data_IF_524023074917
#
_entry.id   IF_524023074917
#
_cell.length_a   1.000
_cell.length_b   1.000
_cell.length_c   1.000
_cell.angle_alpha   90.00
_cell.angle_beta   90.00
_cell.angle_gamma   90.00
#
_symmetry.space_group_name_H-M   'P 1'
#
loop_
_entity.id
_entity.type
_entity.pdbx_description
1 polymer ?
#
# COMPACT_ATOMS: atom_id res chain seq x y z
N UNK A 1 4.60 13.17 12.85
CA UNK A 1 4.45 13.34 11.32
C UNK A 1 3.12 12.69 10.41
N UNK A 2 3.21 13.08 9.40
CA UNK A 2 2.01 12.96 8.06
C UNK A 2 3.08 11.84 7.41
N UNK A 3 1.61 10.59 7.22
CA UNK A 3 2.64 9.75 6.45
C UNK A 3 1.48 9.21 5.28
N UNK A 4 1.61 9.05 4.20
CA UNK A 4 0.56 8.55 3.28
C UNK A 4 0.94 7.13 2.93
N UNK A 5 -0.24 6.19 2.75
CA UNK A 5 0.00 4.86 2.27
C UNK A 5 -1.04 4.62 1.12
N UNK A 6 -0.35 4.94 0.21
CA UNK A 6 -1.24 4.06 -1.15
C UNK A 6 -0.85 2.54 -1.31
N UNK A 7 -1.77 1.76 -0.48
CA UNK A 7 -2.06 0.41 -0.90
C UNK A 7 -2.44 -0.45 -1.71
N UNK A 8 -2.88 -1.97 -1.82
CA UNK A 8 -3.51 -1.66 -2.99
C UNK A 8 -4.70 -3.08 -2.31
N UNK A 9 -5.31 -3.28 -3.46
CA UNK A 9 -7.06 -3.93 -2.76
C UNK A 9 -6.07 -5.88 -2.90
N UNK A 10 -6.72 -6.79 -2.22
CA UNK A 10 -6.20 -8.21 -1.44
C UNK A 10 -7.58 -8.99 -2.38
N UNK A 11 -7.22 -10.21 -2.76
CA UNK A 11 -7.47 -11.43 -3.17
C UNK A 11 -8.93 -12.21 -1.73
N UNK A 12 -8.13 -11.55 -0.75
CA UNK A 12 -8.71 -12.05 1.07
C UNK A 12 -9.18 -11.02 1.19
N UNK A 13 -10.43 -11.38 0.97
CA UNK A 13 -11.55 -10.64 1.59
C UNK A 13 -12.54 -11.01 2.89
N UNK A 14 -12.82 -10.18 3.92
CA UNK A 14 -13.89 -10.18 5.09
C UNK A 14 -14.98 -9.50 4.94
N UNK A 15 -15.85 -10.62 4.79
CA UNK A 15 -17.37 -10.39 4.58
C UNK A 15 -18.50 -11.19 5.11
N UNK A 16 -19.32 -10.71 5.53
CA UNK A 16 -20.50 -12.02 6.43
C UNK A 16 -21.08 -13.24 5.06
N UNK A 17 -21.22 -14.18 5.57
CA UNK A 17 -21.82 -15.38 4.28
C UNK A 17 -22.51 -15.21 3.88
N UNK A 18 -23.88 -14.04 4.21
CA UNK A 18 -24.82 -13.66 3.65
C UNK A 18 -24.59 -12.43 2.61
N UNK A 19 -23.77 -11.70 2.30
CA UNK A 19 -22.81 -11.02 1.62
C UNK A 19 -23.01 -11.55 -0.11
N UNK A 20 -23.31 -11.47 -1.09
CA UNK A 20 -22.60 -11.61 -2.28
C UNK A 20 -21.47 -10.89 -2.93
N UNK A 21 -20.27 -11.56 -3.21
CA UNK A 21 -19.47 -11.24 -4.10
C UNK A 21 -19.74 -11.16 -5.41
N UNK A 22 -19.40 -9.80 -5.93
CA UNK A 22 -19.38 -9.38 -7.44
C UNK A 22 -18.32 -9.56 -8.29
N UNK A 23 -18.47 -9.71 -9.47
CA UNK A 23 -17.46 -9.65 -10.31
C UNK A 23 -17.44 -8.42 -11.34
N UNK A 24 -16.45 -8.50 -12.11
CA UNK A 24 -16.27 -7.15 -12.73
C UNK A 24 -17.12 -7.16 -13.94
N UNK A 25 -18.38 -7.51 -14.40
CA UNK A 25 -19.03 -7.45 -14.88
C UNK A 25 -20.66 -6.42 -14.69
N UNK A 26 -20.67 -7.35 -13.41
CA UNK A 26 -21.62 -6.85 -11.58
C UNK A 26 -20.91 -5.27 -12.33
N UNK A 27 -19.95 -4.97 -11.34
CA UNK A 27 -19.32 -3.57 -10.75
C UNK A 27 -19.27 -2.61 -11.78
N UNK A 28 -18.84 -3.32 -13.40
CA UNK A 28 -19.00 -2.21 -14.32
C UNK A 28 -20.59 -1.55 -14.96
N UNK A 29 -21.57 -2.39 -14.26
CA UNK A 29 -22.67 -2.07 -14.96
C UNK A 29 -23.67 -1.12 -13.62
N UNK A 30 -23.25 -1.04 -12.45
CA UNK A 30 -24.10 -0.74 -11.35
C UNK A 30 -23.21 0.43 -10.20
N UNK A 31 -23.45 1.24 -10.47
CA UNK A 31 -23.00 1.92 -9.12
C UNK A 31 -22.27 1.47 -7.84
N UNK A 32 -21.41 1.64 -6.94
CA UNK A 32 -20.75 1.29 -5.87
C UNK A 32 -22.26 1.21 -4.69
N UNK A 33 -22.60 2.74 -4.78
CA UNK A 33 -23.96 2.88 -3.84
C UNK A 33 -25.41 1.46 -4.15
N UNK A 34 -25.30 1.27 -5.54
CA UNK A 34 -26.54 0.62 -5.67
C UNK A 34 -26.15 -0.75 -5.66
N UNK A 35 -24.73 -1.22 -5.48
CA UNK A 35 -24.37 -2.61 -5.44
C UNK A 35 -24.77 -2.85 -3.75
N UNK A 36 -24.26 -1.89 -3.17
CA UNK A 36 -24.28 -1.61 -1.54
C UNK A 36 -25.44 -1.95 -0.94
N UNK A 37 -26.54 -1.18 -1.65
CA UNK A 37 -28.03 -1.35 -1.03
C UNK A 37 -28.45 -2.35 -1.87
N UNK A 38 -28.49 -3.33 -2.40
CA UNK A 38 -29.00 -4.75 -3.08
C UNK A 38 -29.16 -5.33 -1.62
N UNK A 39 -30.46 -6.23 -1.64
CA UNK A 39 -30.48 -7.01 -0.27
C UNK A 39 -29.90 -8.34 -0.12
N UNK A 40 -28.95 -8.82 -1.07
CA UNK A 40 -27.85 -9.61 -0.72
C UNK A 40 -26.09 -8.81 -1.04
N UNK A 41 -25.99 -7.90 -0.65
CA UNK A 41 -24.40 -7.25 -0.45
C UNK A 41 -25.21 -6.48 1.18
N UNK A 42 -23.67 -6.04 1.27
CA UNK A 42 -23.42 -5.23 2.42
C UNK A 42 -22.19 -4.10 1.72
N UNK A 43 -22.12 -3.03 2.89
CA UNK A 43 -21.25 -2.12 2.52
C UNK A 43 -20.51 -2.06 4.00
N UNK A 44 -18.91 -2.46 3.14
CA UNK A 44 -17.57 -2.69 4.54
C UNK A 44 -17.05 -1.70 3.73
N UNK A 45 -15.92 -1.15 5.06
CA UNK A 45 -15.58 0.12 5.16
C UNK A 45 -13.95 -0.89 4.35
N UNK A 46 -13.34 0.09 3.54
CA UNK A 46 -12.39 -0.67 2.80
C UNK A 46 -10.86 -1.32 3.54
N UNK A 47 -10.83 -0.74 4.66
CA UNK A 47 -9.86 -1.45 5.57
C UNK A 47 -10.26 -2.42 6.18
N UNK A 48 -11.56 -2.78 6.59
CA UNK A 48 -12.35 -3.89 7.10
C UNK A 48 -12.00 -5.23 5.99
N UNK A 49 -13.27 -4.47 4.69
CA UNK A 49 -12.85 -5.40 3.72
C UNK A 49 -11.67 -6.26 3.25
N UNK A 50 -10.34 -5.64 3.57
CA UNK A 50 -9.14 -6.36 2.96
C UNK A 50 -8.37 -7.11 3.49
N UNK A 51 -8.62 -8.01 3.74
CA UNK A 51 -7.83 -9.03 5.05
C UNK A 51 -6.40 -9.51 4.39
N UNK A 52 -5.67 -8.98 3.64
CA UNK A 52 -4.65 -9.97 2.89
C UNK A 52 -3.46 -9.69 3.65
N UNK A 53 -2.32 -10.53 4.07
CA UNK A 53 -1.52 -10.34 5.19
C UNK A 53 -0.56 -9.36 4.93
N UNK A 54 -0.08 -8.58 4.03
CA UNK A 54 0.12 -7.18 3.35
C UNK A 54 -0.69 -6.18 4.31
N UNK A 55 -2.03 -6.15 3.88
CA UNK A 55 -3.40 -5.36 4.46
C UNK A 55 -2.94 -5.22 6.02
N UNK A 56 -3.41 -6.86 7.19
CA UNK A 56 -3.32 -6.92 8.13
C UNK A 56 -2.10 -6.22 8.78
N UNK A 57 -0.52 -6.42 8.26
CA UNK A 57 0.35 -5.95 8.77
C UNK A 57 0.67 -4.40 8.72
N UNK A 58 -0.12 -3.75 7.36
CA UNK A 58 -0.13 -2.04 7.25
C UNK A 58 -1.46 -1.70 8.11
N UNK A 59 -2.31 -2.51 8.80
CA UNK A 59 -3.66 -2.25 9.60
C UNK A 59 -2.58 -2.06 10.97
N UNK A 60 -2.07 -3.09 11.77
CA UNK A 60 -1.16 -2.97 13.07
C UNK A 60 -0.51 -2.17 13.04
N UNK A 61 0.02 -1.45 11.39
CA UNK A 61 1.14 -0.12 11.59
C UNK A 61 0.72 0.92 11.33
N UNK A 62 -0.84 1.28 10.87
CA UNK A 62 -1.41 1.99 10.79
C UNK A 62 -2.21 2.99 11.82
N UNK A 63 -2.57 1.78 12.94
CA UNK A 63 -3.19 1.62 14.08
C UNK A 63 -2.00 2.24 15.43
N UNK A 64 -0.77 1.57 15.22
CA UNK A 64 0.24 1.94 16.18
C UNK A 64 0.90 3.18 15.95
N UNK A 65 0.92 3.66 14.44
CA UNK A 65 1.14 5.42 14.33
C UNK A 65 0.38 6.19 14.90
N UNK A 66 -1.71 6.16 14.42
CA UNK A 66 -2.24 7.03 15.08
C UNK A 66 -2.28 6.81 16.55
N UNK A 67 -1.93 5.59 17.30
CA UNK A 67 -2.35 5.63 18.72
C UNK A 67 -0.98 6.58 19.41
N UNK A 68 -0.19 6.83 18.19
CA UNK A 68 1.04 7.75 18.86
C UNK A 68 1.07 8.69 18.40
N UNK A 69 -0.15 9.44 17.95
CA UNK A 69 -0.43 10.94 17.67
C UNK A 69 0.35 11.24 16.53
N UNK A 70 1.11 10.29 14.95
CA UNK A 70 0.69 10.69 14.11
C UNK A 70 -0.14 10.79 13.09
N UNK A 71 -0.06 11.45 11.92
CA UNK A 71 -0.95 11.46 11.07
C UNK A 71 -0.67 10.32 10.06
N UNK A 72 -1.69 9.59 9.78
CA UNK A 72 -1.63 8.34 8.95
C UNK A 72 -3.06 8.67 7.80
N UNK A 73 -2.56 8.64 6.37
CA UNK A 73 -3.88 9.12 5.30
C UNK A 73 -3.58 7.35 4.79
N UNK A 74 -4.36 6.67 4.31
CA UNK A 74 -4.64 5.28 3.82
C UNK A 74 -5.36 5.22 2.82
N UNK A 75 -4.94 5.62 1.50
CA UNK A 75 -5.72 4.94 0.13
C UNK A 75 -5.53 3.83 -0.44
N UNK A 76 -6.30 3.73 -1.13
CA UNK A 76 -6.28 1.75 -1.46
C UNK A 76 -6.30 2.08 -3.31
N UNK A 77 -5.47 1.16 -3.87
CA UNK A 77 -5.83 1.22 -5.47
C UNK A 77 -7.19 -0.20 -5.54
N UNK A 78 -8.00 -0.03 -5.91
CA UNK A 78 -9.06 -1.65 -6.38
C UNK A 78 -8.94 -1.25 -7.54
N UNK A 79 -8.85 -2.63 -8.35
CA UNK A 79 -9.16 -2.82 -9.21
C UNK A 79 -10.81 -2.68 -9.76
N UNK A 80 -11.29 -2.90 -8.86
CA UNK A 80 -12.66 -3.29 -8.93
C UNK A 80 -13.33 -1.52 -8.76
N UNK A 81 -12.89 -0.40 -7.76
CA UNK A 81 -13.75 0.43 -7.79
C UNK A 81 -13.03 1.82 -7.98
N UNK A 82 -11.35 1.78 -8.56
CA UNK A 82 -10.53 2.79 -8.70
C UNK A 82 -9.68 3.42 -7.10
N UNK A 83 -9.76 4.87 -6.79
CA UNK A 83 -8.96 5.25 -5.95
C UNK A 83 -9.91 5.44 -4.57
N UNK A 84 -9.89 4.70 -3.39
CA UNK A 84 -10.77 4.70 -2.34
C UNK A 84 -10.29 4.31 -0.85
N UNK A 85 -10.95 5.86 -0.15
CA UNK A 85 -9.79 5.78 1.46
C UNK A 85 -10.34 4.70 2.52
N UNK A 86 -9.74 4.45 3.35
CA UNK A 86 -9.98 3.33 4.48
C UNK A 86 -11.05 3.04 4.54
N UNK A 87 -11.88 4.43 4.53
CA UNK A 87 -13.08 3.78 5.33
C UNK A 87 -14.45 3.87 4.76
N UNK A 88 -14.19 3.92 3.18
CA UNK A 88 -14.71 3.66 2.13
C UNK A 88 -15.57 2.62 2.09
N UNK A 89 -17.18 2.12 2.20
CA UNK A 89 -17.51 1.59 2.26
C UNK A 89 -17.84 0.72 0.92
N UNK A 90 -17.53 -0.47 0.57
CA UNK A 90 -17.59 -1.43 -0.86
C UNK A 90 -18.17 -2.65 -0.55
N UNK A 91 -19.27 -2.91 -1.36
CA UNK A 91 -19.04 -4.15 -1.32
C UNK A 91 -18.44 -5.30 -1.72
N UNK A 92 -18.60 -6.66 -1.35
CA UNK A 92 -17.61 -7.46 -1.42
C UNK A 92 -17.70 -7.92 -3.08
N UNK A 93 -16.53 -8.17 -3.79
CA UNK A 93 -15.92 -8.01 -5.29
C UNK A 93 -14.88 -9.07 -5.53
N UNK A 94 -14.81 -9.91 -6.53
CA UNK A 94 -13.46 -10.35 -7.26
C UNK A 94 -12.80 -9.70 -8.57
N UNK A 95 -12.38 -8.75 -8.31
CA UNK A 95 -11.42 -8.20 -9.72
C UNK A 95 -10.37 -8.01 -9.51
N UNK A 96 -9.57 -8.21 -10.25
CA UNK A 96 -8.38 -8.24 -10.04
C UNK A 96 -7.27 -7.46 -11.61
N UNK A 97 -6.26 -6.76 -11.46
CA UNK A 97 -5.26 -6.47 -12.82
C UNK A 97 -3.95 -7.73 -13.03
N UNK A 98 -4.60 -8.83 -12.01
CA UNK A 98 -3.75 -10.09 -12.45
C UNK A 98 -4.53 -10.74 -13.67
N UNK A 99 -3.16 -10.93 -14.60
CA UNK A 99 -2.99 -11.76 -15.77
C UNK A 99 -4.06 -11.00 -17.11
N UNK A 100 -3.86 -9.10 -16.92
CA UNK A 100 -4.41 -8.31 -17.45
C UNK A 100 -3.07 -7.80 -18.39
N UNK A 101 -2.90 -7.10 -19.85
CA UNK A 101 -2.11 -6.45 -20.33
C UNK A 101 -1.98 -5.29 -19.91
N UNK A 102 -0.88 -4.49 -19.89
CA UNK A 102 -0.39 -3.22 -19.77
C UNK A 102 -1.58 -2.32 -20.37
N UNK A 103 -1.70 -2.64 -21.57
CA UNK A 103 -2.75 -1.85 -22.12
C UNK A 103 -4.27 -1.53 -21.76
N UNK A 104 -4.73 -2.98 -21.21
CA UNK A 104 -5.83 -2.98 -20.45
C UNK A 104 -6.03 -3.07 -19.28
N UNK A 105 -4.96 -2.54 -18.53
CA UNK A 105 -4.74 -2.17 -17.19
C UNK A 105 -4.86 -0.63 -16.85
N UNK A 106 -4.26 -0.05 -18.13
CA UNK A 106 -4.65 1.29 -18.48
C UNK A 106 -6.00 1.35 -18.98
N UNK A 107 -6.21 1.20 -19.46
CA UNK A 107 -7.46 1.28 -20.16
C UNK A 107 -8.65 1.02 -19.26
N UNK A 108 -8.66 0.23 -17.88
CA UNK A 108 -9.19 0.21 -17.03
C UNK A 108 -9.27 1.16 -16.16
N UNK A 109 -7.83 1.69 -15.75
CA UNK A 109 -7.91 2.66 -14.76
C UNK A 109 -7.98 4.07 -15.12
N UNK A 110 -8.17 4.05 -16.76
CA UNK A 110 -9.08 5.32 -16.82
C UNK A 110 -10.39 5.28 -16.85
N UNK A 111 -10.84 4.23 -16.92
CA UNK A 111 -12.32 4.20 -17.21
C UNK A 111 -12.92 4.44 -15.45
N UNK A 112 -11.85 3.88 -14.53
CA UNK A 112 -11.81 4.06 -12.45
C UNK A 112 -11.34 5.68 -12.34
N UNK A 113 -10.86 6.56 -13.01
CA UNK A 113 -10.51 7.45 -13.22
C UNK A 113 -9.21 7.72 -12.03
N UNK A 114 -8.11 6.52 -12.29
CA UNK A 114 -7.46 6.61 -10.99
C UNK A 114 -6.27 7.44 -10.88
N UNK A 115 -5.66 7.94 -11.75
CA UNK A 115 -4.80 8.49 -11.94
C UNK A 115 -5.58 9.93 -11.69
N UNK A 116 -6.57 10.49 -12.19
CA UNK A 116 -7.11 12.21 -11.44
C UNK A 116 -7.44 11.96 -10.02
N UNK A 117 -7.95 10.70 -9.48
CA UNK A 117 -8.72 11.14 -8.47
C UNK A 117 -7.31 10.57 -6.88
N UNK A 118 -6.35 9.65 -7.57
CA UNK A 118 -5.24 9.76 -7.20
C UNK A 118 -4.46 10.92 -6.78
N UNK A 119 -4.25 11.68 -7.62
CA UNK A 119 -3.25 12.84 -7.70
C UNK A 119 -4.56 14.19 -6.89
N UNK A 120 -5.57 14.23 -7.55
CA UNK A 120 -6.41 15.22 -6.54
C UNK A 120 -6.68 14.60 -4.88
N UNK A 121 -6.47 13.31 -4.60
CA UNK A 121 -6.68 12.94 -2.59
C UNK A 121 -5.40 13.62 -2.62
N UNK A 122 -3.95 13.49 -3.31
CA UNK A 122 -2.60 13.49 -2.74
C UNK A 122 -2.64 15.39 -2.55
N UNK A 123 -3.62 16.06 -3.30
CA UNK A 123 -3.44 17.59 -3.30
C UNK A 123 -4.21 18.07 -2.21
N UNK A 124 -5.37 17.00 -1.87
CA UNK A 124 -6.49 17.63 -0.57
C UNK A 124 -5.86 17.36 0.91
N UNK A 125 -4.63 16.07 0.59
CA UNK A 125 -4.16 16.13 2.16
C UNK A 125 -3.24 16.78 2.72
N UNK A 126 -3.36 16.99 4.01
CA UNK A 126 -1.66 17.98 4.52
C UNK A 126 -0.43 16.57 4.13
N UNK A 127 0.63 17.99 3.63
CA UNK A 127 1.66 17.35 2.99
C UNK A 127 2.39 15.92 3.76
N UNK A 128 2.53 14.75 3.26
CA UNK A 128 3.24 13.53 3.68
C UNK A 128 5.04 13.88 3.99
N UNK A 129 5.38 14.05 5.07
CA UNK A 129 6.61 13.31 5.05
C UNK A 129 7.50 12.35 4.92
N UNK A 130 6.40 11.38 4.60
CA UNK A 130 6.64 9.52 3.97
C UNK A 130 5.30 9.28 3.19
N UNK A 131 5.95 9.07 2.38
CA UNK A 131 4.76 8.18 0.95
C UNK A 131 5.41 6.80 1.29
N UNK A 132 4.30 5.77 1.53
CA UNK A 132 4.67 4.10 0.91
C UNK A 132 3.74 3.90 0.11
N UNK A 133 4.51 3.13 -0.99
CA UNK A 133 3.64 2.54 -2.21
C UNK A 133 4.07 0.87 -2.45
N UNK A 134 3.51 0.52 -1.25
CA UNK A 134 3.48 -1.07 -0.94
C UNK A 134 2.38 -1.89 -2.32
N UNK A 135 2.90 -1.64 -3.25
CA UNK A 135 2.06 -2.06 -4.54
C UNK A 135 2.55 -3.09 -5.57
N UNK A 136 2.35 -3.73 -6.11
CA UNK A 136 2.73 -4.35 -7.05
C UNK A 136 2.95 -4.08 -8.65
N UNK A 137 3.82 -4.63 -9.70
CA UNK A 137 3.96 -4.00 -10.62
C UNK A 137 3.00 -3.08 -11.51
N UNK A 138 1.72 -4.38 -11.00
CA UNK A 138 0.26 -4.17 -12.10
C UNK A 138 -0.60 -2.86 -11.87
N UNK A 139 -0.62 -2.64 -9.81
CA UNK A 139 -0.83 -1.69 -9.71
C UNK A 139 0.25 0.08 -9.93
N UNK A 140 0.99 -0.46 -9.62
CA UNK A 140 2.13 0.90 -10.20
C UNK A 140 1.81 1.13 -11.55
N UNK A 141 1.62 0.26 -13.17
CA UNK A 141 1.28 0.60 -13.58
C UNK A 141 0.01 1.14 -13.84
N UNK A 142 -1.15 1.12 -13.51
CA UNK A 142 -2.28 1.23 -13.28
C UNK A 142 -2.57 2.98 -12.10
N UNK A 143 -1.77 3.26 -11.33
CA UNK A 143 -1.44 4.66 -11.12
C UNK A 143 -1.03 5.45 -12.02
N UNK A 144 0.17 5.22 -12.55
CA UNK A 144 1.00 6.12 -13.53
C UNK A 144 2.34 6.51 -12.76
N UNK A 145 3.01 5.89 -12.07
CA UNK A 145 4.09 6.75 -10.91
C UNK A 145 4.44 7.75 -11.24
N UNK A 146 4.49 8.36 -12.29
CA UNK A 146 5.46 9.28 -12.77
C UNK A 146 4.23 10.68 -11.95
N UNK A 147 3.12 10.13 -12.82
CA UNK A 147 1.79 11.66 -12.06
C UNK A 147 1.57 11.35 -10.61
N UNK A 148 1.99 10.37 -9.65
CA UNK A 148 2.21 10.01 -8.01
C UNK A 148 3.24 11.37 -7.53
N UNK A 149 4.19 10.37 -8.29
CA UNK A 149 5.67 11.98 -7.93
C UNK A 149 5.36 12.89 -7.99
N UNK A 150 5.05 13.75 -9.16
CA UNK A 150 4.66 14.91 -10.05
C UNK A 150 3.68 15.80 -8.90
N UNK A 151 2.90 14.53 -8.02
CA UNK A 151 1.79 15.34 -7.18
C UNK A 151 2.33 15.64 -5.65
N UNK A 152 3.43 14.72 -5.39
CA UNK A 152 4.21 15.15 -4.71
C UNK A 152 4.91 16.19 -4.49
N UNK A 153 5.36 16.54 -3.49
CA UNK A 153 6.64 17.84 -3.22
C UNK A 153 8.14 16.80 -3.26
N UNK A 154 9.60 17.72 -3.77
CA UNK A 154 10.59 17.11 -4.02
C UNK A 154 10.94 16.24 -2.71
N UNK A 155 10.85 17.17 -1.54
CA UNK A 155 11.13 16.81 -0.12
C UNK A 155 10.47 15.58 0.37
N UNK A 156 10.22 15.34 -0.33
CA UNK A 156 8.98 13.82 0.61
C UNK A 156 9.86 12.25 0.32
N UNK A 157 9.76 12.03 1.25
CA UNK A 157 10.60 10.78 1.50
C UNK A 157 8.95 9.69 0.81
N UNK A 158 9.58 9.17 -0.43
CA UNK A 158 8.51 7.87 -1.46
C UNK A 158 9.45 6.53 -1.22
N UNK A 159 8.86 5.69 -0.82
CA UNK A 159 9.35 4.24 -0.45
C UNK A 159 7.87 3.68 -1.34
N UNK A 160 9.11 2.87 -2.76
CA UNK A 160 8.55 1.92 -3.37
C UNK A 160 9.71 0.80 -3.18
N UNK A 161 8.92 -0.19 -3.69
CA UNK A 161 9.24 -1.35 -3.24
C UNK A 161 9.71 -2.67 -4.86
N UNK A 162 10.99 -3.27 -4.58
CA UNK A 162 11.78 -3.46 -5.96
C UNK A 162 11.22 -2.94 -7.06
N UNK A 163 12.14 -1.54 -7.01
CA UNK A 163 11.80 -0.55 -8.17
C UNK A 163 13.60 0.41 -7.91
N UNK A 164 14.30 -0.53 -8.14
CA UNK A 164 15.92 -0.15 -7.66
C UNK A 164 16.49 0.67 -9.00
N UNK A 165 16.32 0.03 -9.92
CA UNK A 165 16.77 0.91 -11.28
C UNK A 165 16.21 2.21 -11.71
N UNK A 166 15.08 2.24 -10.61
CA UNK A 166 14.01 3.66 -11.02
C UNK A 166 14.83 4.54 -10.05
N UNK A 167 14.73 4.36 -8.63
CA UNK A 167 15.42 4.77 -8.03
C UNK A 167 16.66 4.99 -8.11
N UNK A 168 17.57 4.59 -8.56
CA UNK A 168 18.97 5.08 -8.42
C UNK A 168 19.66 6.41 -9.09
N UNK A 169 19.62 7.19 -7.96
CA UNK A 169 20.60 8.57 -7.79
C UNK A 169 19.34 9.56 -7.07
N UNK A 170 18.41 9.28 -7.18
CA UNK A 170 17.14 9.90 -6.44
C UNK A 170 17.52 9.97 -4.66
N UNK A 171 17.57 10.83 -4.33
CA UNK A 171 17.47 11.33 -3.16
C UNK A 171 16.12 10.89 -2.22
N UNK A 172 15.56 11.33 -2.77
CA UNK A 172 13.87 11.57 -1.68
C UNK A 172 13.09 9.74 -2.03
N UNK A 173 13.70 9.28 -3.37
CA UNK A 173 13.57 8.51 -4.06
C UNK A 173 13.87 6.49 -3.45
N UNK A 174 13.07 6.08 -2.50
CA UNK A 174 13.71 4.75 -2.28
C UNK A 174 13.37 3.57 -2.58
N UNK A 175 13.88 2.48 -2.57
CA UNK A 175 13.69 0.95 -3.23
C UNK A 175 14.28 0.44 -1.93
N UNK A 176 13.30 -0.39 -1.42
CA UNK A 176 13.22 -1.51 -0.64
C UNK A 176 12.94 -2.98 -1.12
N UNK A 177 14.06 -3.85 -1.27
CA UNK A 177 13.87 -5.15 -1.64
C UNK A 177 12.92 -6.13 -1.03
N UNK A 178 11.73 -6.52 -1.80
CA UNK A 178 11.27 -7.05 -1.36
C UNK A 178 10.47 -8.46 -2.12
N UNK A 179 11.49 -9.44 -2.10
CA UNK A 179 11.75 -10.70 -3.24
C UNK A 179 11.50 -12.00 -2.18
N UNK A 180 11.47 -13.15 -2.57
CA UNK A 180 11.23 -14.58 -1.80
C UNK A 180 12.35 -14.59 -1.31
N UNK A 181 13.79 -14.22 -1.94
CA UNK A 181 15.10 -14.01 -0.63
C UNK A 181 14.91 -13.02 0.09
N UNK A 182 14.26 -12.16 0.54
CA UNK A 182 14.34 -11.32 1.35
C UNK A 182 13.24 -11.64 2.60
N UNK A 183 11.82 -12.17 2.25
CA UNK A 183 11.17 -12.73 2.79
C UNK A 183 11.03 -14.16 3.49
N UNK A 184 11.95 -15.12 3.33
CA UNK A 184 12.31 -16.02 3.88
C UNK A 184 13.26 -15.61 5.24
N UNK A 185 13.94 -14.53 5.37
CA UNK A 185 14.26 -13.77 6.67
C UNK A 185 13.56 -13.62 7.65
N UNK A 186 12.07 -13.17 6.90
CA UNK A 186 11.28 -12.97 8.08
C UNK A 186 10.00 -14.52 8.42
N UNK A 187 10.42 -15.35 7.27
CA UNK A 187 9.40 -16.64 7.12
C UNK A 187 7.98 -16.07 6.85
N UNK A 188 8.27 -15.62 5.83
CA UNK A 188 6.78 -14.85 5.31
C UNK A 188 6.95 -14.63 3.42
N UNK A 189 5.98 -14.45 3.05
CA UNK A 189 5.85 -14.06 1.24
C UNK A 189 6.45 -12.77 1.01
N UNK A 190 6.77 -12.69 -0.33
CA UNK A 190 7.01 -11.38 -0.57
C UNK A 190 6.16 -10.09 -0.51
N UNK A 191 4.76 -10.55 -0.64
CA UNK A 191 4.18 -10.01 -0.73
C UNK A 191 3.85 -9.23 0.84
N UNK A 192 3.83 -10.03 1.90
CA UNK A 192 3.83 -9.73 2.96
C UNK A 192 4.63 -8.71 3.45
N UNK A 193 5.75 -9.41 2.82
CA UNK A 193 7.04 -8.44 3.47
C UNK A 193 7.01 -6.99 3.40
N UNK A 194 6.03 -6.54 2.67
CA UNK A 194 6.12 -5.08 2.31
C UNK A 194 5.44 -4.24 3.46
N UNK A 195 4.32 -5.38 4.05
CA UNK A 195 3.54 -4.74 5.21
C UNK A 195 4.09 -4.60 6.21
N UNK A 196 5.32 -5.74 6.09
CA UNK A 196 5.96 -5.74 7.52
C UNK A 196 7.48 -4.69 7.56
N UNK A 197 7.73 -4.27 6.63
CA UNK A 197 8.79 -3.01 6.43
C UNK A 197 7.84 -1.63 7.33
N UNK A 198 6.47 -1.62 6.81
CA UNK A 198 5.56 -1.01 7.28
C UNK A 198 5.52 -1.03 9.00
N UNK A 199 4.89 -2.28 8.95
CA UNK A 199 5.00 -2.31 10.59
C UNK A 199 6.34 -1.81 11.69
N UNK A 200 6.87 -2.52 10.72
CA UNK A 200 7.95 -2.25 11.85
C UNK A 200 8.80 -0.59 11.77
N UNK A 201 8.69 -0.03 10.89
CA UNK A 201 8.88 1.33 10.51
C UNK A 201 7.55 2.26 11.80
N UNK A 202 6.91 1.58 11.46
CA UNK A 202 5.58 2.06 12.90
C UNK A 202 6.34 1.68 14.32
N UNK A 203 6.70 0.67 14.25
CA UNK A 203 7.30 0.46 15.93
C UNK A 203 8.46 1.43 16.20
N UNK A 204 9.51 0.96 14.81
CA UNK A 204 10.72 2.44 15.25
C UNK A 204 10.21 3.62 15.27
N UNK A 205 9.58 4.75 14.96
CA UNK A 205 8.94 5.73 14.91
C UNK A 205 9.03 5.59 16.59
N UNK A 206 7.41 4.61 17.06
CA UNK A 206 7.20 5.03 18.71
C UNK A 206 8.13 5.12 19.11
N UNK A 207 9.41 3.97 19.10
CA UNK A 207 10.49 4.01 20.26
C UNK A 207 11.64 4.90 19.86
N UNK A 208 12.03 5.55 18.82
CA UNK A 208 12.92 6.35 18.66
C UNK A 208 12.89 7.64 17.86
N UNK A 209 11.62 7.79 17.43
CA UNK A 209 10.96 9.01 16.83
C UNK A 209 11.25 9.34 15.44
N UNK A 210 10.54 9.90 15.00
CA UNK A 210 10.77 10.22 13.23
C UNK A 210 12.41 9.57 12.76
N UNK A 211 12.80 9.49 11.70
CA UNK A 211 13.68 9.10 10.89
C UNK A 211 14.08 10.57 10.60
N UNK A 212 15.49 10.85 11.00
CA UNK A 212 16.02 12.36 10.35
C UNK A 212 16.49 12.41 9.02
N UNK A 213 16.87 11.43 8.64
CA UNK A 213 16.98 11.54 6.80
C UNK A 213 16.77 9.72 6.00
N UNK A 214 16.60 9.92 4.75
CA UNK A 214 16.31 8.49 4.10
C UNK A 214 17.02 7.43 4.46
N UNK A 215 18.34 7.14 4.39
CA UNK A 215 19.16 6.22 5.44
C UNK A 215 18.09 5.78 6.48
N UNK A 216 18.52 6.89 7.51
CA UNK A 216 17.58 6.29 8.35
C UNK A 216 16.23 5.70 8.42
N UNK A 217 15.89 6.35 7.61
CA UNK A 217 14.16 5.90 7.09
C UNK A 217 13.92 4.24 6.85
N UNK A 218 15.11 3.86 5.83
CA UNK A 218 15.73 2.82 5.37
C UNK A 218 16.21 1.60 6.61
N UNK A 219 16.60 2.09 7.55
CA UNK A 219 16.82 1.26 8.85
C UNK A 219 15.82 0.77 9.40
N UNK A 220 14.77 2.04 9.19
CA UNK A 220 14.05 1.96 10.43
C UNK A 220 12.63 0.75 9.65
N UNK A 221 12.85 0.17 8.47
CA UNK A 221 11.95 -0.51 7.52
C UNK A 221 12.71 -1.87 7.85
N UNK A 222 14.48 -1.88 7.45
CA UNK A 222 14.61 -3.10 7.64
C UNK A 222 15.18 -3.71 8.80
N UNK A 223 15.69 -5.01 9.50
CA UNK A 223 16.54 -5.61 10.23
C UNK A 223 17.92 -5.02 9.58
N UNK A 224 19.17 -4.13 10.34
CA UNK A 224 20.15 -4.05 10.43
C UNK A 224 20.60 -5.90 10.51
N UNK A 225 21.05 -6.52 9.46
CA UNK A 225 22.47 -8.06 9.47
C UNK A 225 22.93 -7.09 10.62
N UNK A 226 23.12 -7.47 11.91
CA UNK A 226 24.01 -7.76 12.96
C UNK A 226 24.92 -9.11 11.99
N UNK A 227 25.67 -8.61 11.36
CA UNK A 227 26.79 -9.37 11.08
C UNK A 227 27.46 -10.16 12.28
N UNK A 228 26.58 -11.06 12.72
CA UNK A 228 27.90 -11.90 13.90
C UNK A 228 28.91 -12.62 12.73
N UNK A 229 29.54 -11.89 12.52
CA UNK A 229 31.03 -11.95 12.13
C UNK A 229 32.30 -11.26 13.49
N UNK A 230 31.81 -11.73 14.56
CA UNK A 230 32.62 -11.66 15.92
C UNK A 230 32.97 -12.29 16.68
N UNK A 231 32.81 -13.75 16.24
CA UNK A 231 33.13 -14.72 17.40
C UNK A 231 33.96 -15.66 16.62
N UNK A 232 35.38 -15.06 16.53
CA UNK A 232 36.18 -15.80 16.06
C UNK A 232 38.18 -14.96 16.30
N UNK A 233 38.29 -14.49 17.46
CA UNK A 233 39.55 -14.09 18.04
C UNK A 233 39.44 -14.60 19.17
N UNK A 234 39.27 -15.76 19.82
CA UNK A 234 40.03 -16.32 21.25
C UNK A 234 39.80 -17.96 21.13
N UNK A 235 41.13 -18.53 20.49
CA UNK A 235 41.80 -19.91 20.69
C UNK A 235 43.32 -19.97 20.17
#
# INVERSE_FOLDING_TARGET
MHILIVDQCCKQKDFPDDCSEFDQKVIDQNSREDLINRPDSCGIPANDLYQGRQQQAISRAVNTLRANGHSVVRLFVSAGFGIVQESTPLPPYNVTFKGMGKSAIRDRAEKLQMRTDLARMISDIEQPDVVFLPLGSDYLEAIELEQVLEALPDTTNVVLFNQESRTEGEEFLISLSARNQDASQYGVNAIELKGHYIEKFASRVVNEGPPDDPEDLVSYCRDELTSQTGFDRFS
#
